data_IF_215318629705
#
_entry.id   IF_215318629705
#
_cell.length_a   1.000
_cell.length_b   1.000
_cell.length_c   1.000
_cell.angle_alpha   90.00
_cell.angle_beta   90.00
_cell.angle_gamma   90.00
#
_symmetry.space_group_name_H-M   'P 1'
#
loop_
_entity.id
_entity.type
_entity.pdbx_description
1 polymer ?
#
# COMPACT_ATOMS: atom_id res chain seq x y z
N UNK A 1 -27.77 9.05 -8.35
CA UNK A 1 -26.81 8.35 -6.94
C UNK A 1 -25.05 8.84 -7.37
N UNK A 2 -24.10 9.41 -6.83
CA UNK A 2 -22.45 8.96 -7.59
C UNK A 2 -22.54 8.01 -7.08
N UNK A 3 -21.68 6.96 -8.24
CA UNK A 3 -21.18 5.79 -7.74
C UNK A 3 -20.23 6.13 -6.94
N UNK A 4 -19.60 5.27 -5.86
CA UNK A 4 -18.53 5.22 -4.85
C UNK A 4 -16.95 4.75 -5.77
N UNK A 5 -16.84 4.98 -7.62
CA UNK A 5 -15.84 4.36 -8.06
C UNK A 5 -15.25 5.38 -8.82
N UNK A 6 -15.49 6.81 -8.20
CA UNK A 6 -14.37 7.64 -8.71
C UNK A 6 -12.81 7.66 -8.34
N UNK A 7 -12.22 6.95 -7.59
CA UNK A 7 -10.98 7.01 -7.10
C UNK A 7 -10.02 6.16 -6.82
N UNK A 8 -10.54 4.70 -7.95
CA UNK A 8 -9.71 4.12 -8.83
C UNK A 8 -9.80 3.45 -10.00
N UNK A 9 -10.25 4.85 -10.09
CA UNK A 9 -10.52 5.39 -12.04
C UNK A 9 -9.20 6.47 -12.35
N UNK A 10 -8.17 6.72 -11.76
CA UNK A 10 -7.15 7.37 -12.26
C UNK A 10 -6.18 6.19 -13.59
N UNK A 11 -6.43 6.53 -14.67
CA UNK A 11 -5.52 5.77 -15.69
C UNK A 11 -4.11 5.62 -15.11
N UNK A 12 -3.26 4.45 -15.24
CA UNK A 12 -2.34 4.07 -14.55
C UNK A 12 -0.74 5.41 -15.25
N UNK A 13 -1.33 6.02 -16.20
CA UNK A 13 -0.55 7.46 -16.61
C UNK A 13 -0.48 8.41 -15.56
N UNK A 14 -1.53 8.61 -14.89
CA UNK A 14 -1.49 9.32 -13.72
C UNK A 14 -0.43 9.10 -12.89
N UNK A 15 -0.62 7.87 -12.43
CA UNK A 15 0.39 7.49 -10.96
C UNK A 15 1.61 7.73 -11.58
N UNK A 16 2.52 8.81 -11.22
CA UNK A 16 3.92 8.83 -11.52
C UNK A 16 4.65 7.90 -10.95
N UNK A 17 4.39 6.59 -10.65
CA UNK A 17 5.06 5.42 -10.39
C UNK A 17 5.36 4.40 -11.80
N UNK A 18 4.24 4.87 -12.33
CA UNK A 18 4.20 4.37 -13.84
C UNK A 18 4.62 4.93 -15.50
N UNK A 19 4.89 6.21 -14.84
CA UNK A 19 4.66 7.26 -16.55
C UNK A 19 5.85 7.94 -16.71
N UNK A 20 6.88 7.82 -15.98
CA UNK A 20 8.38 8.71 -16.88
C UNK A 20 8.50 7.90 -17.61
N UNK A 21 8.93 6.62 -17.05
CA UNK A 21 9.64 5.65 -17.89
C UNK A 21 8.38 4.49 -18.03
N UNK A 22 7.12 4.54 -18.32
CA UNK A 22 6.42 3.16 -18.42
C UNK A 22 6.74 2.06 -19.36
N UNK A 23 7.46 2.49 -20.10
CA UNK A 23 8.22 1.17 -21.40
C UNK A 23 9.37 0.40 -20.09
N UNK A 24 9.98 0.80 -19.30
CA UNK A 24 10.87 0.04 -18.26
C UNK A 24 10.26 -0.92 -17.57
N UNK A 25 9.36 -0.56 -16.75
CA UNK A 25 8.48 -1.78 -16.17
C UNK A 25 7.49 -2.36 -17.28
N UNK A 26 6.74 -1.93 -18.16
CA UNK A 26 6.10 -2.74 -19.42
C UNK A 26 6.94 -3.51 -20.23
N UNK A 27 8.51 -3.36 -19.84
CA UNK A 27 9.08 -4.23 -20.76
C UNK A 27 9.77 -5.62 -19.87
N UNK A 28 8.68 -5.94 -18.65
CA UNK A 28 9.91 -6.86 -17.91
C UNK A 28 9.51 -8.00 -17.78
N UNK A 29 10.16 -9.20 -17.71
CA UNK A 29 9.47 -10.63 -17.65
C UNK A 29 8.37 -10.37 -16.21
N UNK A 30 6.70 -11.25 -16.70
CA UNK A 30 6.09 -10.85 -15.59
C UNK A 30 6.40 -11.76 -14.63
N UNK A 31 6.25 -11.22 -13.43
CA UNK A 31 6.94 -11.71 -11.99
C UNK A 31 6.48 -12.92 -11.87
N UNK A 32 5.15 -13.33 -12.05
CA UNK A 32 5.13 -14.80 -12.04
C UNK A 32 5.83 -15.83 -12.91
N UNK A 33 6.46 -15.40 -13.84
CA UNK A 33 7.54 -16.11 -14.69
C UNK A 33 8.94 -15.74 -14.62
N UNK A 34 9.18 -15.45 -13.38
CA UNK A 34 10.34 -14.40 -13.28
C UNK A 34 11.75 -16.17 -12.59
N UNK A 35 12.42 -15.93 -13.22
CA UNK A 35 13.58 -17.06 -12.43
C UNK A 35 14.30 -16.27 -12.01
N UNK A 36 14.45 -16.79 -10.60
CA UNK A 36 15.63 -16.46 -9.43
C UNK A 36 17.21 -16.43 -10.02
N UNK A 37 17.60 -14.89 -10.56
CA UNK A 37 18.95 -15.27 -10.16
C UNK A 37 19.80 -15.32 -9.12
N UNK A 38 19.31 -14.77 -7.80
CA UNK A 38 19.98 -14.63 -6.28
C UNK A 38 18.63 -15.85 -5.59
N UNK A 39 19.94 -16.32 -4.94
CA UNK A 39 19.40 -17.00 -3.50
C UNK A 39 18.00 -16.26 -2.80
N UNK A 40 16.88 -16.87 -2.07
CA UNK A 40 15.89 -16.60 -1.50
C UNK A 40 16.69 -16.21 -0.39
N UNK A 41 16.00 -15.32 0.24
CA UNK A 41 16.56 -14.67 1.58
C UNK A 41 15.71 -14.94 2.60
N UNK A 42 14.01 -15.00 3.10
CA UNK A 42 13.24 -15.43 3.50
C UNK A 42 12.27 -16.01 3.35
N UNK A 43 12.11 -16.23 2.00
CA UNK A 43 11.01 -17.13 1.48
C UNK A 43 11.82 -18.32 0.43
N UNK A 44 10.66 -19.76 1.69
CA UNK A 44 10.98 -20.91 1.13
C UNK A 44 10.74 -20.78 -0.55
N UNK A 45 11.17 -22.01 -0.86
CA UNK A 45 11.11 -22.20 -2.45
C UNK A 45 9.75 -22.76 -2.97
N UNK A 46 9.35 -23.30 -1.81
CA UNK A 46 7.56 -23.44 -1.65
C UNK A 46 7.00 -22.04 -1.49
N UNK A 47 7.11 -20.76 -0.89
CA UNK A 47 6.33 -19.65 -0.48
C UNK A 47 6.76 -19.18 -1.73
N UNK A 48 7.96 -19.31 -2.81
CA UNK A 48 8.31 -18.46 -4.36
C UNK A 48 7.22 -19.10 -4.76
N UNK A 49 7.51 -20.35 -5.33
CA UNK A 49 6.59 -21.18 -6.39
C UNK A 49 5.16 -20.88 -5.77
N UNK A 50 4.57 -20.89 -4.63
CA UNK A 50 2.90 -20.44 -4.16
C UNK A 50 2.57 -19.34 -4.97
N UNK A 51 4.22 -17.85 -4.84
CA UNK A 51 3.76 -16.77 -4.64
C UNK A 51 3.31 -16.32 -6.62
N UNK A 52 4.43 -17.40 -7.47
CA UNK A 52 4.00 -17.37 -8.18
C UNK A 52 3.05 -17.57 -8.93
N UNK A 53 2.44 -18.92 -8.59
CA UNK A 53 0.99 -19.94 -8.97
C UNK A 53 -0.11 -18.75 -8.74
N UNK A 54 -0.29 -18.26 -7.14
CA UNK A 54 -1.17 -18.05 -6.60
C UNK A 54 -1.62 -16.24 -6.40
N UNK A 55 -0.30 -15.88 -6.79
CA UNK A 55 -0.31 -14.42 -6.72
C UNK A 55 -0.18 -13.72 -5.63
N UNK A 56 -0.08 -14.34 -4.72
CA UNK A 56 0.25 -13.70 -3.26
C UNK A 56 1.25 -15.20 -2.12
N UNK A 57 1.64 -14.08 -0.72
CA UNK A 57 2.36 -15.27 0.37
C UNK A 57 1.82 -14.30 1.39
N UNK A 58 1.88 -15.20 2.53
CA UNK A 58 1.88 -14.35 3.73
C UNK A 58 3.35 -14.80 4.35
N UNK A 59 4.30 -13.84 4.90
CA UNK A 59 5.64 -14.29 5.00
C UNK A 59 5.43 -14.29 6.87
N UNK A 60 5.66 -14.81 7.35
CA UNK A 60 5.59 -15.02 8.86
C UNK A 60 6.71 -14.20 9.75
N UNK A 61 6.13 -13.48 10.41
CA UNK A 61 7.00 -12.44 11.79
C UNK A 61 7.97 -11.52 11.47
N UNK A 62 7.96 -10.93 10.50
CA UNK A 62 8.65 -9.89 9.51
C UNK A 62 9.00 -8.56 10.67
N UNK A 63 8.19 -8.06 11.30
CA UNK A 63 8.22 -7.43 12.43
C UNK A 63 7.61 -8.01 13.61
N UNK A 64 8.33 -7.90 14.92
CA UNK A 64 7.92 -8.63 16.54
C UNK A 64 6.38 -8.35 16.48
N UNK A 65 5.92 -8.86 17.18
CA UNK A 65 4.63 -8.65 17.44
C UNK A 65 4.17 -7.62 18.35
N UNK A 66 5.02 -7.15 19.44
CA UNK A 66 5.25 -6.11 20.10
C UNK A 66 5.56 -4.84 19.15
N UNK A 67 5.87 -4.88 18.22
CA UNK A 67 6.28 -3.52 17.29
C UNK A 67 4.80 -3.79 16.41
N UNK A 68 4.45 -4.51 16.14
CA UNK A 68 2.78 -4.71 15.64
C UNK A 68 1.68 -3.99 16.66
N UNK A 69 1.86 -4.08 17.51
CA UNK A 69 1.00 -3.84 18.84
C UNK A 69 1.62 -1.99 19.07
N UNK A 70 2.39 -1.74 19.33
CA UNK A 70 3.14 -0.35 19.16
C UNK A 70 2.16 0.64 17.58
N UNK A 71 2.64 0.00 16.94
CA UNK A 71 1.73 0.78 15.54
C UNK A 71 0.50 1.08 15.81
N UNK A 72 -0.40 -0.11 16.21
CA UNK A 72 -1.64 -0.44 16.66
C UNK A 72 -1.90 1.07 17.84
N UNK A 73 -1.39 0.95 18.84
CA UNK A 73 -2.08 1.78 19.74
C UNK A 73 -1.51 3.16 19.12
N UNK A 74 -0.49 3.47 18.22
CA UNK A 74 -0.12 5.16 17.69
C UNK A 74 -1.41 4.72 16.72
N UNK A 75 -2.05 3.91 16.45
CA UNK A 75 -2.90 4.26 14.94
C UNK A 75 -4.10 4.56 15.82
N UNK A 76 -4.56 4.01 17.34
CA UNK A 76 -5.61 4.60 18.10
C UNK A 76 -5.18 5.85 18.57
N UNK A 77 -4.23 6.76 19.45
CA UNK A 77 -3.97 7.79 19.59
C UNK A 77 -4.11 8.69 18.58
N UNK A 78 -3.54 8.38 17.48
CA UNK A 78 -3.16 9.29 16.37
C UNK A 78 -4.78 9.39 15.59
N UNK A 79 -6.01 8.75 15.62
CA UNK A 79 -7.25 8.58 15.46
C UNK A 79 -8.19 9.73 16.65
N UNK A 80 -7.26 9.96 17.77
CA UNK A 80 -8.22 10.01 19.09
C UNK A 80 -9.49 9.00 19.34
N UNK A 81 -9.27 7.81 18.85
CA UNK A 81 -9.87 6.49 19.10
C UNK A 81 -9.64 6.36 20.67
N UNK A 82 -10.42 5.50 21.29
CA UNK A 82 -10.49 4.94 22.48
C UNK A 82 -10.82 3.58 21.96
N UNK A 83 -9.38 2.49 22.39
CA UNK A 83 -9.61 1.17 22.00
C UNK A 83 -10.70 0.21 22.60
N UNK A 84 -10.54 0.90 23.93
CA UNK A 84 -11.83 0.37 25.11
C UNK A 84 -13.26 0.90 25.18
N UNK A 85 -13.47 1.67 24.31
CA UNK A 85 -14.53 2.10 23.97
C UNK A 85 -15.09 2.00 22.47
N UNK A 86 -16.17 1.38 22.47
CA UNK A 86 -16.48 1.24 21.08
C UNK A 86 -17.46 2.35 20.48
N UNK A 87 -18.04 2.78 21.73
CA UNK A 87 -18.71 4.30 21.18
C UNK A 87 -17.99 4.97 20.18
N UNK A 88 -16.70 5.50 20.73
CA UNK A 88 -15.91 6.32 19.74
C UNK A 88 -15.43 6.29 18.70
N UNK A 89 -15.49 4.60 17.75
CA UNK A 89 -14.76 4.35 16.41
C UNK A 89 -15.55 4.42 15.63
N UNK A 90 -17.07 5.28 15.84
CA UNK A 90 -17.79 5.39 15.03
C UNK A 90 -18.47 7.02 15.03
N UNK A 91 -17.53 7.55 15.59
CA UNK A 91 -18.01 8.92 15.90
C UNK A 91 -18.02 9.84 14.55
N UNK A 92 -18.45 10.98 14.33
CA UNK A 92 -18.47 11.93 13.17
C UNK A 92 -17.63 13.06 13.56
N UNK A 93 -16.40 13.38 12.82
CA UNK A 93 -16.04 14.38 12.34
C UNK A 93 -16.13 15.70 11.12
N UNK A 94 -15.95 16.82 11.49
CA UNK A 94 -15.97 17.31 9.80
C UNK A 94 -14.93 17.16 9.30
N UNK A 95 -15.27 16.72 7.85
CA UNK A 95 -14.76 16.28 6.78
C UNK A 95 -14.24 17.45 6.01
N UNK A 96 -12.97 17.80 5.60
CA UNK A 96 -12.52 18.58 4.45
C UNK A 96 -13.04 18.45 3.01
N UNK A 97 -13.57 17.43 3.16
CA UNK A 97 -14.86 16.83 1.38
C UNK A 97 -15.25 15.58 1.38
N UNK A 98 -15.78 15.02 0.58
CA UNK A 98 -16.50 13.65 0.47
C UNK A 98 -15.63 12.62 0.58
N UNK A 99 -14.06 12.80 -0.12
CA UNK A 99 -12.75 11.71 -0.21
C UNK A 99 -12.47 11.73 1.46
N UNK A 100 -12.28 12.62 2.41
CA UNK A 100 -11.79 12.04 3.51
C UNK A 100 -13.00 11.32 4.62
N UNK A 101 -14.32 12.12 3.83
CA UNK A 101 -15.43 11.21 4.43
C UNK A 101 -15.06 9.46 4.25
N UNK A 102 -15.34 9.50 3.26
CA UNK A 102 -14.92 8.18 2.53
C UNK A 102 -13.61 7.64 3.40
N UNK A 103 -12.59 8.11 3.21
CA UNK A 103 -11.28 7.66 3.55
C UNK A 103 -11.47 7.16 5.06
N UNK A 104 -11.61 8.10 5.98
CA UNK A 104 -12.34 7.95 7.55
C UNK A 104 -13.57 6.83 7.13
N UNK A 105 -14.41 7.05 6.60
CA UNK A 105 -15.32 5.53 6.39
C UNK A 105 -14.65 4.36 6.53
N UNK A 106 -14.07 3.89 5.89
CA UNK A 106 -12.63 3.20 5.27
C UNK A 106 -11.99 2.60 6.19
N UNK A 107 -11.48 3.26 7.73
CA UNK A 107 -10.65 3.19 8.80
C UNK A 107 -8.90 3.30 8.19
N UNK A 108 -9.10 4.93 7.13
CA UNK A 108 -7.53 4.72 6.75
C UNK A 108 -7.36 5.72 8.14
N UNK A 109 -5.78 5.59 8.51
CA UNK A 109 -5.03 6.31 9.44
C UNK A 109 -4.28 7.48 8.56
N UNK A 110 -4.63 8.67 8.23
CA UNK A 110 -3.57 9.74 7.32
C UNK A 110 -2.28 9.93 8.12
N UNK A 111 -1.31 9.18 8.68
CA UNK A 111 0.03 9.11 9.01
C UNK A 111 1.00 8.22 8.19
N UNK A 112 1.99 8.82 7.72
CA UNK A 112 2.94 8.46 7.21
C UNK A 112 4.43 8.68 7.26
N UNK A 113 4.67 9.39 8.33
CA UNK A 113 6.04 9.70 8.69
C UNK A 113 6.73 9.37 9.91
N UNK A 114 5.97 8.65 10.93
CA UNK A 114 5.87 8.60 12.30
C UNK A 114 7.19 7.66 12.34
N UNK A 115 8.22 7.61 13.36
CA UNK A 115 9.16 6.64 13.77
C UNK A 115 8.99 5.04 13.23
N UNK A 116 7.50 4.77 13.93
CA UNK A 116 7.25 3.35 14.03
C UNK A 116 6.68 2.92 12.88
N UNK A 117 6.19 3.87 11.75
CA UNK A 117 5.69 3.43 10.65
C UNK A 117 7.37 2.80 9.64
N UNK A 118 8.33 4.05 10.07
CA UNK A 118 9.56 3.71 9.39
C UNK A 118 10.76 2.59 9.84
N UNK A 119 10.48 2.11 11.52
CA UNK A 119 11.07 1.01 11.56
C UNK A 119 10.41 -0.20 11.06
N UNK A 120 9.13 -0.39 10.93
CA UNK A 120 8.77 -1.46 9.85
C UNK A 120 9.19 -1.53 8.55
N UNK A 121 9.14 -0.20 7.79
CA UNK A 121 9.66 -0.38 6.68
C UNK A 121 11.16 -0.52 6.35
N UNK A 122 11.97 -0.17 7.34
CA UNK A 122 13.32 -0.46 7.29
C UNK A 122 13.97 -1.79 8.05
N UNK A 123 12.99 -2.28 8.42
CA UNK A 123 13.23 -3.48 8.70
C UNK A 123 13.92 -4.48 7.85
N UNK A 124 14.99 -5.28 8.16
CA UNK A 124 15.76 -6.15 7.02
C UNK A 124 15.07 -6.91 6.58
N UNK A 125 14.02 -8.18 7.29
CA UNK A 125 13.30 -9.04 7.09
C UNK A 125 11.81 -8.36 6.22
N UNK A 126 11.68 -7.24 6.22
CA UNK A 126 10.72 -7.16 5.40
C UNK A 126 11.36 -6.49 3.72
N UNK A 127 12.21 -5.54 3.93
CA UNK A 127 13.06 -5.54 2.72
C UNK A 127 13.56 -7.06 1.52
N UNK A 128 14.05 -7.76 2.49
CA UNK A 128 14.42 -9.38 2.03
C UNK A 128 13.12 -9.87 1.77
N UNK A 129 12.15 -10.28 2.26
CA UNK A 129 10.98 -10.60 1.17
C UNK A 129 10.86 -10.10 0.04
N UNK A 130 10.61 -8.44 0.14
CA UNK A 130 10.40 -7.88 -1.48
C UNK A 130 11.42 -8.03 -2.16
N UNK A 131 12.87 -8.48 -1.92
CA UNK A 131 13.59 -8.49 -2.72
C UNK A 131 13.78 -10.09 -3.43
N UNK A 132 13.23 -10.84 -2.39
CA UNK A 132 12.76 -12.48 -2.80
C UNK A 132 11.55 -11.97 -3.91
N UNK A 133 10.71 -11.48 -4.70
CA UNK A 133 9.94 -11.73 -4.92
C UNK A 133 9.95 -10.83 -6.69
N UNK A 134 10.65 -9.62 -6.53
CA UNK A 134 11.34 -9.01 -7.11
C UNK A 134 12.83 -9.14 -8.01
N UNK A 135 13.40 -10.16 -7.34
CA UNK A 135 14.68 -10.52 -7.54
C UNK A 135 15.61 -9.57 -7.71
N UNK A 136 15.48 -8.37 -7.06
CA UNK A 136 16.16 -6.78 -7.30
C UNK A 136 16.33 -6.22 -5.69
N UNK A 137 17.53 -6.51 -5.39
CA UNK A 137 18.02 -5.70 -3.80
C UNK A 137 17.70 -3.98 -4.10
N UNK A 138 17.76 -3.46 -5.28
CA UNK A 138 17.44 -1.57 -4.99
C UNK A 138 16.06 -1.36 -5.07
N UNK A 139 15.16 -1.43 -3.88
CA UNK A 139 14.17 -1.29 -3.90
C UNK A 139 13.68 0.13 -3.67
N UNK A 140 12.65 0.70 -3.41
CA UNK A 140 12.33 1.89 -3.22
C UNK A 140 10.66 1.66 -2.43
N UNK A 141 10.77 2.12 -1.01
CA UNK A 141 9.39 1.58 -0.21
C UNK A 141 8.12 2.55 -0.41
N UNK A 142 7.40 2.28 -0.18
CA UNK A 142 6.15 3.25 -0.04
C UNK A 142 5.76 4.19 0.88
N UNK A 143 5.56 5.05 0.59
CA UNK A 143 4.85 6.15 1.99
C UNK A 143 3.66 6.55 1.91
N UNK A 144 3.03 4.85 2.36
CA UNK A 144 1.81 4.94 2.78
C UNK A 144 1.53 4.94 4.39
N UNK A 145 0.07 4.60 4.46
CA UNK A 145 -0.70 4.97 5.99
C UNK A 145 -0.83 3.42 6.48
N UNK A 146 -1.68 3.50 7.67
CA UNK A 146 -2.47 2.75 8.42
C UNK A 146 -3.95 2.65 8.08
N UNK A 147 -4.61 1.52 8.53
CA UNK A 147 -6.18 1.14 8.72
C UNK A 147 -6.43 0.81 9.49
N UNK A 148 -7.29 1.01 10.53
CA UNK A 148 -7.79 0.96 10.99
C UNK A 148 -9.41 0.51 11.10
N UNK A 149 -9.42 -1.18 11.20
CA UNK A 149 -11.40 -1.07 10.53
C UNK A 149 -12.06 -2.03 12.03
N UNK A 150 -12.79 -0.94 12.31
CA UNK A 150 -13.62 -1.23 13.61
C UNK A 150 -14.63 -2.16 12.69
N UNK A 151 -16.04 -3.36 13.37
CA UNK A 151 -17.12 -4.20 13.03
C UNK A 151 -17.52 -3.25 12.26
N UNK A 152 -17.83 -3.52 10.60
CA UNK A 152 -19.05 -3.12 9.82
C UNK A 152 -20.49 -2.66 10.06
N UNK A 153 -20.51 -3.84 11.01
CA UNK A 153 -22.42 -4.07 11.15
C UNK A 153 -22.72 -2.63 11.60
N UNK A 154 -22.43 -2.16 13.13
CA UNK A 154 -22.28 -1.36 13.63
C UNK A 154 -22.32 -0.25 13.39
N UNK A 155 -22.06 -0.14 11.93
CA UNK A 155 -22.08 1.93 11.60
C UNK A 155 -22.87 1.91 10.27
N UNK A 156 -24.00 2.27 10.62
CA UNK A 156 -25.07 2.20 9.82
C UNK A 156 -25.02 3.23 8.21
N UNK A 157 -23.66 4.00 8.53
CA UNK A 157 -23.57 5.28 7.81
C UNK A 157 -22.29 5.09 7.05
N UNK A 158 -22.25 3.70 6.79
CA UNK A 158 -20.93 2.97 6.41
C UNK A 158 -21.96 2.04 4.95
N UNK A 159 -23.48 2.67 4.82
CA UNK A 159 -24.55 2.57 3.80
C UNK A 159 -23.70 2.87 2.22
N UNK A 160 -22.53 3.32 2.21
CA UNK A 160 -22.04 3.91 1.03
C UNK A 160 -21.10 2.51 0.41
N UNK A 161 -20.73 1.34 1.46
CA UNK A 161 -20.22 0.39 0.92
C UNK A 161 -21.18 -0.78 0.23
N UNK A 162 -21.00 -1.34 -0.66
CA UNK A 162 -21.91 -1.32 -1.45
C UNK A 162 -22.16 -2.82 -0.71
N UNK A 163 -23.95 -3.02 -0.51
CA UNK A 163 -24.31 -4.09 0.18
C UNK A 163 -24.44 -5.18 -1.22
N UNK A 164 -23.90 -6.66 -0.81
CA UNK A 164 -24.38 -7.30 -1.38
C UNK A 164 -25.40 -8.08 -0.93
N UNK A 165 -26.31 -9.44 -1.14
CA UNK A 165 -27.26 -9.86 -0.75
C UNK A 165 -26.54 -10.77 0.49
N UNK A 166 -25.22 -11.07 0.43
CA UNK A 166 -24.58 -11.74 1.71
C UNK A 166 -23.79 -10.63 3.15
N UNK A 167 -23.92 -9.26 2.55
CA UNK A 167 -23.39 -8.50 3.55
C UNK A 167 -22.84 -6.79 2.84
N UNK A 168 -22.13 -6.55 3.32
CA UNK A 168 -20.78 -5.90 3.15
C UNK A 168 -19.90 -6.27 1.87
N UNK A 169 -19.46 -6.51 0.99
CA UNK A 169 -18.41 -6.64 0.11
C UNK A 169 -17.61 -5.34 -0.52
N UNK A 170 -16.39 -5.48 -0.80
CA UNK A 170 -15.77 -4.59 -1.80
C UNK A 170 -15.57 -5.42 -2.89
N UNK A 171 -16.19 -5.26 -4.11
CA UNK A 171 -16.18 -5.53 -5.41
C UNK A 171 -14.58 -6.04 -5.43
N UNK A 172 -14.04 -7.02 -5.56
CA UNK A 172 -12.64 -7.61 -6.26
C UNK A 172 -12.31 -6.59 -7.36
N UNK A 173 -11.28 -6.04 -7.34
CA UNK A 173 -10.79 -5.20 -8.58
C UNK A 173 -8.81 -5.34 -8.68
N UNK A 174 -8.75 -4.64 -9.42
CA UNK A 174 -6.89 -4.53 -10.10
C UNK A 174 -6.99 -3.41 -9.53
N UNK A 175 -5.52 -2.50 -9.03
CA UNK A 175 -4.89 -1.44 -9.05
C UNK A 175 -4.44 -0.64 -10.79
N UNK A 176 -4.39 -1.97 -11.44
CA UNK A 176 -3.99 -1.75 -12.73
C UNK A 176 -5.07 -2.58 -13.57
N UNK A 177 -4.79 -1.38 -14.78
CA UNK A 177 -5.71 -1.94 -16.31
C UNK A 177 -4.97 -3.15 -16.83
N UNK A 178 -5.37 -3.86 -16.62
CA UNK A 178 -6.01 -5.22 -17.26
C UNK A 178 -5.98 -5.86 -18.65
N UNK A 179 -6.94 -4.46 -19.20
CA UNK A 179 -6.51 -4.55 -20.65
C UNK A 179 -5.92 -4.22 -21.68
N UNK A 180 -4.65 -3.72 -21.11
CA UNK A 180 -3.33 -3.51 -21.55
C UNK A 180 -2.52 -4.91 -22.18
N UNK A 181 -2.20 -4.16 -23.51
CA UNK A 181 -1.06 -5.22 -24.39
C UNK A 181 0.23 -6.16 -23.62
N UNK A 182 1.06 -5.07 -22.91
CA UNK A 182 1.96 -5.11 -21.70
C UNK A 182 1.45 -4.91 -20.47
N UNK A 183 1.50 -5.76 -19.54
CA UNK A 183 1.08 -5.08 -18.23
C UNK A 183 2.22 -4.64 -17.09
N UNK A 184 1.76 -3.72 -16.58
CA UNK A 184 2.66 -3.28 -15.81
C UNK A 184 2.57 -4.30 -14.40
N UNK A 185 4.20 -4.48 -13.97
CA UNK A 185 4.16 -5.36 -12.90
C UNK A 185 4.54 -4.39 -11.38
N UNK A 186 3.53 -4.74 -10.81
CA UNK A 186 3.66 -4.18 -9.52
C UNK A 186 3.61 -5.34 -8.51
N UNK A 187 3.69 -5.14 -7.16
CA UNK A 187 3.79 -5.46 -5.87
C UNK A 187 3.03 -4.76 -4.59
N UNK A 188 2.48 -5.63 -3.84
CA UNK A 188 2.02 -4.86 -2.87
C UNK A 188 2.09 -5.58 -1.92
N UNK A 189 2.37 -4.37 -0.52
CA UNK A 189 1.83 -5.56 1.03
C UNK A 189 1.42 -4.76 1.79
N UNK A 190 1.00 -5.57 2.99
CA UNK A 190 0.40 -5.01 4.37
C UNK A 190 0.88 -6.20 5.34
N UNK A 191 1.02 -4.84 6.54
CA UNK A 191 1.46 -5.28 7.63
C UNK A 191 0.28 -5.91 8.30
N UNK A 192 -0.03 -7.16 8.92
CA UNK A 192 -0.93 -7.28 9.90
C UNK A 192 -0.20 -6.65 11.27
N UNK A 193 -1.08 -5.46 11.61
CA UNK A 193 -1.03 -4.91 13.85
C UNK A 193 -1.75 -5.74 14.63
N UNK A 194 -2.75 -6.92 14.13
CA UNK A 194 -3.78 -7.75 14.48
C UNK A 194 -3.74 -9.03 14.01
N UNK A 195 -4.60 -9.85 14.79
CA UNK A 195 -4.78 -11.10 14.23
C UNK A 195 -5.79 -10.68 13.33
N UNK A 196 -5.69 -11.54 12.14
CA UNK A 196 -6.84 -10.92 11.12
C UNK A 196 -7.45 -12.95 10.61
N UNK A 197 -8.40 -12.86 11.25
CA UNK A 197 -9.36 -14.08 10.72
C UNK A 197 -10.35 -13.64 9.89
N UNK A 198 -11.36 -14.76 9.31
CA UNK A 198 -12.09 -14.26 8.43
C UNK A 198 -13.44 -13.43 8.34
N UNK A 199 -13.53 -13.55 9.67
CA UNK A 199 -14.65 -12.97 10.56
C UNK A 199 -14.31 -11.56 10.80
N UNK A 200 -13.22 -10.96 10.91
CA UNK A 200 -11.78 -9.74 11.12
C UNK A 200 -12.24 -8.76 9.49
N UNK A 201 -13.05 -10.04 8.20
CA UNK A 201 -12.82 -9.10 7.38
C UNK A 201 -11.03 -8.88 6.87
N UNK A 202 -10.78 -7.66 6.05
CA UNK A 202 -9.70 -7.37 5.93
C UNK A 202 -9.34 -8.26 4.14
N UNK A 203 -8.05 -8.31 3.90
CA UNK A 203 -7.78 -8.95 2.35
C UNK A 203 -8.33 -9.91 2.13
N UNK A 204 -8.68 -10.05 0.60
CA UNK A 204 -9.69 -10.92 -0.03
C UNK A 204 -9.00 -10.64 -1.36
N UNK A 205 -8.84 -12.17 -1.87
CA UNK A 205 -8.24 -12.39 -2.99
C UNK A 205 -9.23 -13.68 -3.77
N UNK A 206 -8.85 -13.53 -5.17
CA UNK A 206 -9.07 -14.43 -6.18
C UNK A 206 -7.61 -15.55 -6.88
N UNK A 207 -7.17 -15.80 -6.32
CA UNK A 207 -5.72 -17.10 -6.64
C UNK A 207 -5.88 -17.43 -7.81
N UNK A 208 -6.75 -18.23 -8.01
CA UNK A 208 -7.70 -19.21 -9.08
C UNK A 208 -7.94 -18.12 -10.46
N UNK A 209 -8.32 -17.17 -10.45
CA UNK A 209 -8.38 -16.10 -11.50
C UNK A 209 -6.84 -15.51 -11.61
N UNK A 210 -5.71 -15.11 -10.57
CA UNK A 210 -4.65 -14.68 -11.13
C UNK A 210 -4.07 -15.95 -11.73
N UNK A 211 -4.36 -17.44 -11.61
CA UNK A 211 -3.40 -18.48 -12.38
C UNK A 211 -4.26 -18.71 -13.44
N UNK A 212 -5.21 -18.37 -13.87
CA UNK A 212 -5.74 -18.59 -15.44
C UNK A 212 -6.31 -17.76 -16.00
N UNK A 213 -5.01 -16.27 -15.55
CA UNK A 213 -5.40 -15.01 -15.85
C UNK A 213 -5.76 -15.06 -17.33
N UNK A 214 -4.85 -15.16 -18.10
CA UNK A 214 -4.48 -14.91 -19.77
C UNK A 214 -5.82 -15.75 -20.27
N UNK A 215 -5.81 -17.21 -19.96
CA UNK A 215 -7.36 -17.97 -20.68
C UNK A 215 -8.37 -16.88 -20.10
N UNK A 216 -8.55 -16.35 -18.89
CA UNK A 216 -9.47 -15.68 -18.80
C UNK A 216 -9.85 -14.31 -19.62
N UNK A 217 -8.84 -13.80 -19.48
CA UNK A 217 -8.77 -12.28 -20.52
C UNK A 217 -9.18 -12.61 -22.27
N UNK A 218 -8.50 -13.72 -22.33
CA UNK A 218 -9.17 -13.74 -23.86
C UNK A 218 -10.59 -14.04 -24.32
N UNK A 219 -10.93 -14.59 -23.02
CA UNK A 219 -12.65 -14.99 -23.08
C UNK A 219 -13.50 -13.55 -22.81
N UNK A 220 -12.62 -12.62 -22.61
CA UNK A 220 -13.47 -11.04 -22.19
C UNK A 220 -13.79 -10.16 -23.70
N UNK A 221 -15.06 -9.88 -23.39
CA UNK A 221 -15.34 -8.70 -24.34
C UNK A 221 -14.14 -7.15 -24.42
N UNK A 222 -14.02 -6.82 -25.79
CA UNK A 222 -12.88 -6.17 -25.84
C UNK A 222 -13.19 -4.60 -25.01
N UNK A 223 -14.20 -4.48 -24.68
CA UNK A 223 -14.99 -3.71 -23.72
C UNK A 223 -15.32 -3.81 -22.56
N UNK A 224 -14.49 -4.77 -21.77
CA UNK A 224 -14.45 -5.14 -20.63
C UNK A 224 -14.17 -4.12 -19.18
N UNK A 225 -14.80 -4.03 -18.26
CA UNK A 225 -13.73 -3.12 -17.50
C UNK A 225 -12.46 -3.16 -17.17
N UNK A 226 -11.73 -2.39 -17.25
CA UNK A 226 -10.20 -2.60 -16.55
C UNK A 226 -9.29 -3.06 -15.42
N UNK A 227 -10.25 -2.61 -14.70
CA UNK A 227 -9.85 -3.00 -13.36
C UNK A 227 -10.52 -3.75 -12.65
N UNK A 228 -12.12 -4.16 -12.99
CA UNK A 228 -13.19 -5.29 -12.19
C UNK A 228 -13.23 -6.39 -13.00
N UNK A 229 -12.67 -7.37 -12.53
CA UNK A 229 -13.39 -8.60 -12.74
C UNK A 229 -14.75 -8.88 -12.86
N UNK A 230 -15.49 -9.22 -13.80
CA UNK A 230 -16.44 -9.94 -13.62
C UNK A 230 -16.48 -10.76 -13.25
N UNK A 231 -16.32 -12.16 -12.53
CA UNK A 231 -16.45 -13.51 -12.59
C UNK A 231 -17.53 -14.18 -11.55
N UNK A 232 -17.95 -15.62 -12.04
CA UNK A 232 -18.48 -16.79 -11.01
C UNK A 232 -17.88 -16.94 -10.13
N UNK A 233 -18.27 -16.58 -8.79
CA UNK A 233 -17.54 -17.47 -7.89
C UNK A 233 -17.27 -18.73 -7.52
N UNK A 234 -18.39 -19.42 -7.85
CA UNK A 234 -18.04 -20.78 -7.77
C UNK A 234 -17.05 -21.57 -9.07
N UNK A 235 -16.31 -20.39 -10.05
CA UNK A 235 -15.52 -21.17 -10.50
C UNK A 235 -14.31 -20.45 -10.23
N UNK A 236 -14.45 -19.59 -9.63
CA UNK A 236 -13.37 -18.39 -8.75
C UNK A 236 -13.17 -18.34 -7.30
N UNK A 237 -12.94 -18.89 -6.81
CA UNK A 237 -12.99 -18.72 -5.71
C UNK A 237 -12.31 -17.70 -5.03
N UNK A 238 -13.07 -17.03 -4.07
CA UNK A 238 -12.51 -15.82 -3.27
C UNK A 238 -11.96 -16.30 -2.01
N UNK A 239 -10.85 -16.27 -1.64
CA UNK A 239 -9.84 -16.51 -0.23
C UNK A 239 -9.47 -15.66 0.65
N UNK A 240 -9.51 -15.90 1.88
CA UNK A 240 -8.93 -14.80 2.65
C UNK A 240 -7.63 -15.22 3.94
N UNK A 241 -6.25 -14.89 3.67
CA UNK A 241 -5.40 -15.02 3.87
C UNK A 241 -5.55 -14.97 5.48
N UNK A 242 -5.38 -15.79 5.91
CA UNK A 242 -5.41 -15.52 7.48
C UNK A 242 -3.74 -14.91 8.00
N UNK A 243 -3.85 -13.83 9.00
CA UNK A 243 -2.51 -13.29 9.76
C UNK A 243 -1.88 -13.00 10.99
N UNK A 244 -0.88 -13.39 11.55
CA UNK A 244 -1.16 -13.08 12.74
C UNK A 244 -0.03 -11.90 13.05
N UNK A 245 -0.13 -10.78 14.12
CA UNK A 245 0.41 -9.43 13.97
C UNK A 245 1.84 -9.54 14.00
N UNK A 246 2.70 -8.93 12.99
CA UNK A 246 3.40 -8.88 12.99
C UNK A 246 3.87 -9.79 11.31
N UNK A 247 3.01 -10.38 10.97
CA UNK A 247 3.31 -10.98 9.43
C UNK A 247 2.72 -9.98 8.18
N UNK A 248 3.41 -10.60 7.47
CA UNK A 248 3.36 -9.46 5.40
C UNK A 248 2.96 -10.29 5.34
N UNK A 249 1.95 -9.54 4.32
CA UNK A 249 1.46 -10.55 3.40
C UNK A 249 2.10 -9.59 1.93
N UNK A 250 2.45 -10.53 0.77
CA UNK A 250 2.81 -9.09 -0.23
C UNK A 250 1.66 -10.17 -1.32
N UNK A 251 1.22 -9.28 -2.39
CA UNK A 251 0.63 -9.57 -3.34
C UNK A 251 1.22 -9.51 -5.10
N UNK A 252 0.91 -9.86 -5.62
CA UNK A 252 0.68 -9.35 -7.14
C UNK A 252 -0.25 -8.60 -7.62
N UNK A 253 0.33 -7.45 -8.10
CA UNK A 253 -0.87 -5.88 -8.77
C UNK A 253 -1.79 -6.90 -10.07
N UNK A 254 -1.51 -8.07 -10.41
CA UNK A 254 -2.50 -8.69 -11.52
C UNK A 254 -3.25 -9.90 -10.47
N UNK A 255 -3.25 -9.96 -9.39
CA UNK A 255 -3.90 -10.61 -8.20
C UNK A 255 -5.30 -10.00 -8.13
N UNK A 256 -6.64 -10.39 -8.43
CA UNK A 256 -7.99 -9.63 -8.33
C UNK A 256 -7.81 -9.92 -6.85
N UNK A 257 -8.23 -9.00 -6.03
CA UNK A 257 -8.29 -8.25 -4.63
C UNK A 257 -9.21 -7.30 -4.15
N UNK A 258 -9.70 -7.45 -2.64
CA UNK A 258 -10.61 -6.68 -2.05
C UNK A 258 -10.19 -6.50 -0.80
N UNK A 259 -11.20 -5.45 -0.08
CA UNK A 259 -11.25 -5.73 1.39
C UNK A 259 -12.65 -6.60 1.39
N UNK A 260 -12.74 -7.45 2.77
CA UNK A 260 -14.03 -8.26 2.85
C UNK A 260 -14.05 -7.19 4.29
N UNK A 261 -15.64 -7.13 4.37
CA UNK A 261 -16.08 -6.61 5.91
C UNK A 261 -15.52 -6.99 6.96
N UNK A 262 -15.74 -6.04 8.28
CA UNK A 262 -15.06 -7.04 9.44
C UNK A 262 -16.34 -7.31 10.38
N UNK A 263 -16.78 -8.41 10.30
CA UNK A 263 -18.56 -9.03 10.56
C UNK A 263 -18.37 -9.21 12.11
N UNK A 264 -17.22 -9.23 13.00
CA UNK A 264 -17.20 -9.24 14.30
C UNK A 264 -17.70 -8.25 15.31
N UNK A 265 -17.84 -8.83 16.30
CA UNK A 265 -19.04 -7.76 17.36
C UNK A 265 -18.24 -6.60 18.09
N UNK A 266 -16.93 -7.01 17.99
CA UNK A 266 -16.36 -5.97 18.91
C UNK A 266 -14.55 -6.20 18.48
N UNK A 267 -13.94 -6.83 17.04
CA UNK A 267 -12.35 -6.89 17.27
C UNK A 267 -12.13 -5.98 16.19
N UNK A 268 -11.25 -5.12 16.27
CA UNK A 268 -10.45 -4.31 14.89
C UNK A 268 -9.84 -5.41 14.56
N UNK A 269 -9.68 -4.75 12.76
CA UNK A 269 -8.67 -5.22 12.27
C UNK A 269 -7.40 -3.86 11.99
N UNK A 270 -6.24 -4.03 12.28
CA UNK A 270 -5.47 -2.77 11.40
C UNK A 270 -4.34 -3.64 10.56
N UNK A 271 -3.80 -2.21 9.93
CA UNK A 271 -2.55 -2.97 9.10
C UNK A 271 -2.33 -1.71 9.21
N UNK A 272 -0.32 -1.62 8.40
CA UNK A 272 0.48 -0.90 7.73
C UNK A 272 0.12 -1.35 6.39
N UNK A 273 0.18 -0.57 5.40
CA UNK A 273 -0.34 -0.26 4.10
C UNK A 273 1.69 -0.19 3.93
N UNK A 274 1.84 -1.27 3.10
CA UNK A 274 3.78 -1.56 2.83
C UNK A 274 3.97 -1.67 1.62
N UNK A 275 4.53 -1.26 0.39
CA UNK A 275 4.96 -2.26 -0.80
C UNK A 275 6.40 -1.57 -0.97
N UNK A 276 7.20 -2.32 -1.97
CA UNK A 276 8.03 -1.98 -2.35
C UNK A 276 8.46 -2.00 -3.96
N UNK A 277 9.46 -1.66 -4.62
CA UNK A 277 9.24 -1.93 -6.04
C UNK A 277 10.74 -1.04 -6.57
N UNK A 278 11.42 -1.51 -8.12
CA UNK A 278 12.30 -1.54 -8.04
C UNK A 278 12.52 0.31 -8.01
N UNK A 279 13.85 0.81 -7.66
CA UNK A 279 13.98 2.44 -7.49
C UNK A 279 14.75 2.97 -8.68
N UNK A 280 13.57 3.53 -8.87
CA UNK A 280 13.73 4.70 -10.43
C UNK A 280 14.52 5.98 -10.13
N UNK A 281 15.76 5.81 -9.60
CA UNK A 281 16.71 6.52 -9.42
C UNK A 281 17.18 7.53 -10.49
N UNK A 282 16.81 7.19 -11.42
CA UNK A 282 17.08 8.30 -12.55
C UNK A 282 15.88 8.93 -12.36
N UNK A 283 14.58 9.18 -12.12
CA UNK A 283 13.47 9.52 -11.81
C UNK A 283 13.89 10.66 -10.43
N UNK A 284 14.98 11.91 -10.87
CA UNK A 284 15.37 12.61 -9.55
C UNK A 284 13.89 13.21 -9.54
N UNK A 285 13.05 14.16 -9.91
CA UNK A 285 12.18 14.55 -9.85
C UNK A 285 11.06 13.50 -8.65
N UNK A 286 10.75 12.93 -9.00
CA UNK A 286 10.10 11.48 -7.98
C UNK A 286 11.01 11.54 -7.15
N UNK A 287 12.05 11.27 -6.95
CA UNK A 287 13.55 10.79 -5.95
C UNK A 287 13.16 12.14 -5.01
N UNK A 288 13.23 13.74 -5.29
CA UNK A 288 13.47 15.00 -4.31
C UNK A 288 11.85 14.96 -3.70
N UNK A 289 11.06 14.48 -4.38
CA UNK A 289 9.29 14.93 -4.10
C UNK A 289 9.14 13.43 -2.77
N UNK A 290 10.15 12.40 -2.88
CA UNK A 290 10.35 11.45 -1.38
C UNK A 290 10.48 11.75 -0.70
N UNK A 291 11.72 12.48 -0.81
CA UNK A 291 12.96 12.99 0.24
C UNK A 291 11.90 14.61 0.90
N UNK A 292 11.37 15.46 -0.09
CA UNK A 292 10.88 16.23 0.62
C UNK A 292 9.69 15.97 1.74
N UNK A 293 8.37 15.01 0.87
CA UNK A 293 7.80 14.47 1.92
C UNK A 293 8.33 14.14 3.30
N UNK A 294 9.18 13.18 3.18
CA UNK A 294 9.71 12.65 4.63
C UNK A 294 10.05 13.92 5.75
N UNK A 295 11.08 14.86 4.74
CA UNK A 295 11.87 15.72 5.67
C UNK A 295 10.67 16.81 6.11
N UNK A 296 9.55 17.13 5.38
CA UNK A 296 8.43 18.04 5.92
C UNK A 296 7.31 17.26 6.26
N UNK A 297 7.41 16.35 6.82
CA UNK A 297 6.16 15.27 6.82
C UNK A 297 4.75 15.57 6.51
N UNK A 298 5.55 16.24 5.66
CA UNK A 298 4.11 16.15 4.36
C UNK A 298 3.53 14.81 3.56
N UNK A 299 2.38 15.24 2.92
CA UNK A 299 1.87 13.93 2.35
C UNK A 299 2.42 14.14 0.74
N UNK A 300 2.74 12.55 0.22
CA UNK A 300 3.40 12.24 -0.65
C UNK A 300 2.50 12.98 -2.26
N UNK A 301 3.06 13.60 -2.92
CA UNK A 301 2.09 14.57 -3.84
C UNK A 301 1.92 13.71 -5.34
N UNK A 302 2.26 12.67 -5.40
CA UNK A 302 2.15 11.82 -5.90
C UNK A 302 0.77 11.16 -6.63
N UNK A 303 0.13 10.50 -5.21
CA UNK A 303 -0.87 10.15 -5.18
C UNK A 303 -2.00 10.85 -4.55
N UNK A 304 -3.35 11.32 -5.68
CA UNK A 304 -4.59 11.58 -4.82
C UNK A 304 -5.11 11.39 -3.61
N UNK A 305 -5.10 10.19 -3.35
CA UNK A 305 -5.63 9.33 -2.89
C UNK A 305 -5.17 9.74 -1.13
N UNK A 306 -3.99 10.20 -1.13
CA UNK A 306 -3.12 10.48 -0.21
C UNK A 306 -3.42 11.86 0.28
N UNK A 307 -4.45 11.96 1.17
CA UNK A 307 -4.79 13.54 1.63
C UNK A 307 -4.14 14.16 2.58
N UNK A 308 -3.42 13.68 3.29
CA UNK A 308 -2.39 13.96 4.45
C UNK A 308 -3.69 14.34 6.20
N UNK A 309 -2.68 14.56 6.73
CA UNK A 309 -3.09 14.65 8.02
C UNK A 309 -3.86 16.10 8.46
N UNK A 310 -5.25 16.35 8.03
CA UNK A 310 -5.89 17.80 8.13
C UNK A 310 -5.82 18.53 9.38
N UNK A 311 -5.00 18.12 10.53
CA UNK A 311 -5.14 18.96 11.52
C UNK A 311 -3.50 18.99 12.00
N UNK A 312 -2.16 18.58 10.59
CA UNK A 312 -0.88 18.31 10.94
C UNK A 312 -0.46 17.80 12.27
N UNK A 313 -1.09 16.83 12.66
CA UNK A 313 -0.64 16.29 14.05
C UNK A 313 0.47 15.59 13.68
N UNK A 314 1.17 15.32 12.66
CA UNK A 314 2.29 14.07 12.72
C UNK A 314 3.35 15.23 12.97
N UNK A 315 2.98 16.38 11.65
CA UNK A 315 4.36 17.93 12.21
C UNK A 315 4.10 18.28 13.19
N UNK A 316 3.16 18.34 13.93
CA UNK A 316 3.25 19.03 15.16
C UNK A 316 3.70 18.69 16.73
N UNK A 317 3.46 17.18 16.16
CA UNK A 317 3.32 16.44 17.54
C UNK A 317 4.75 15.84 17.24
N UNK A 318 5.18 15.12 16.48
CA UNK A 318 6.26 14.23 16.40
C UNK A 318 7.21 15.00 15.29
N UNK A 319 8.52 14.64 15.11
CA UNK A 319 9.85 15.06 14.49
C UNK A 319 9.82 14.22 13.54
N UNK A 320 11.07 14.05 12.06
CA UNK A 320 11.09 13.36 11.90
C UNK A 320 12.14 11.85 11.86
N UNK A 321 11.32 10.82 11.28
CA UNK A 321 11.83 9.67 11.82
C UNK A 321 13.50 9.31 11.45
N UNK A 322 14.51 8.99 12.54
CA UNK A 322 15.45 8.44 12.41
C UNK A 322 15.84 7.60 11.09
N UNK A 323 16.24 7.13 10.37
CA UNK A 323 16.67 6.28 8.71
C UNK A 323 17.65 5.84 9.38
N UNK A 324 17.68 4.40 9.46
CA UNK A 324 19.06 3.65 9.10
C UNK A 324 19.20 3.73 7.85
N UNK A 325 21.16 2.84 7.47
CA UNK A 325 21.50 3.25 5.78
C UNK A 325 20.40 2.23 5.28
N UNK A 326 19.84 1.42 5.24
CA UNK A 326 18.37 0.91 4.55
C UNK A 326 17.52 1.39 4.32
N UNK A 327 16.85 2.49 5.31
CA UNK A 327 16.03 3.27 5.37
C UNK A 327 16.30 4.28 4.31
N UNK A 328 17.42 5.26 4.65
CA UNK A 328 17.94 5.89 3.58
C UNK A 328 18.07 5.91 2.35
N UNK A 329 18.05 4.92 1.65
CA UNK A 329 17.97 4.17 0.59
C UNK A 329 16.51 3.40 0.30
N UNK A 330 16.25 2.75 1.00
CA UNK A 330 14.50 3.11 0.74
C UNK A 330 13.71 4.22 0.68
N UNK A 331 14.06 5.25 1.08
CA UNK A 331 13.41 6.20 0.90
C UNK A 331 13.72 7.13 -0.80
N UNK A 332 15.09 6.89 -1.03
CA UNK A 332 16.13 7.37 -2.15
C UNK A 332 17.03 8.86 -1.83
N UNK A 333 17.04 8.87 -0.27
CA UNK A 333 18.00 10.01 0.33
C UNK A 333 19.38 9.60 -0.18
N UNK A 334 19.54 8.56 0.25
CA UNK A 334 20.80 7.46 -0.18
C UNK A 334 20.59 6.83 -1.75
N UNK A 335 21.34 7.28 -2.65
CA UNK A 335 21.71 6.02 -3.82
C UNK A 335 22.09 4.80 -3.85
N UNK A 336 21.02 3.53 -4.06
CA UNK A 336 21.88 2.44 -3.84
C UNK A 336 23.50 1.95 -4.93
N UNK A 337 23.35 2.94 -5.74
CA UNK A 337 24.81 2.70 -6.70
C UNK A 337 26.14 3.38 -5.74
N UNK A 338 25.46 3.87 -4.41
CA UNK A 338 27.00 4.32 -3.87
C UNK A 338 27.61 6.16 -4.66
N UNK A 339 27.03 6.47 -5.68
CA UNK A 339 26.70 7.89 -6.04
C UNK A 339 26.32 8.71 -5.23
N UNK A 340 26.78 9.88 -4.29
CA UNK A 340 26.37 10.90 -3.53
C UNK A 340 25.04 11.54 -3.98
N UNK A 341 24.36 11.87 -3.34
CA UNK A 341 23.17 12.76 -4.01
C UNK A 341 24.21 13.92 -3.46
N UNK A 342 25.10 15.36 -4.99
CA UNK A 342 24.38 16.03 -4.12
C UNK A 342 24.18 16.83 -3.58
N UNK A 343 24.52 17.04 -2.29
CA UNK A 343 24.15 17.74 -1.25
C UNK A 343 23.80 19.54 -1.89
N UNK A 344 22.68 19.63 -2.29
CA UNK A 344 22.27 21.64 -2.85
C UNK A 344 22.17 21.62 -1.44
N UNK A 345 22.60 21.53 -0.10
CA UNK A 345 21.94 22.18 0.97
C UNK A 345 23.10 24.16 1.03
N UNK A 346 23.85 24.14 0.12
CA UNK A 346 24.28 25.36 -0.37
C UNK A 346 23.45 26.32 0.03
N UNK A 347 23.33 27.21 0.87
CA UNK A 347 22.67 28.86 0.36
C UNK A 347 23.09 29.65 -0.69
N UNK A 348 21.77 29.70 -1.84
CA UNK A 348 21.93 30.63 -2.34
C UNK A 348 22.42 31.55 -2.06
N UNK A 349 23.64 31.94 -2.16
CA UNK A 349 24.39 33.24 -2.12
C UNK A 349 23.34 34.22 -2.47
N UNK A 350 23.34 35.11 -1.61
CA UNK A 350 23.08 36.44 -2.26
C UNK A 350 23.40 37.52 -3.01
N UNK A 351 23.90 37.43 -4.14
CA UNK A 351 23.72 38.31 -5.21
C UNK A 351 23.22 39.72 -4.91
N UNK A 352 24.09 40.29 -4.33
CA UNK A 352 24.25 41.50 -4.14
C UNK A 352 24.12 42.53 -5.29
N UNK A 353 22.50 43.18 -5.48
CA UNK A 353 22.58 44.22 -6.54
C UNK A 353 23.36 45.60 -5.54
N UNK A 354 24.65 45.70 -6.53
CA UNK A 354 25.52 46.57 -6.48
C UNK A 354 25.48 47.29 -8.11
N UNK A 355 24.43 48.67 -7.73
CA UNK A 355 24.53 49.88 -8.48
C UNK A 355 25.34 49.81 -10.29
N UNK A 356 23.84 50.02 -11.02
CA UNK A 356 24.88 51.09 -12.19
C UNK A 356 23.70 52.20 -12.16
N UNK A 357 24.24 53.30 -11.82
CA UNK A 357 23.50 54.77 -12.10
C UNK A 357 22.94 55.25 -13.78
#
# INVERSE_FOLDING_TARGET
>A
MPTPARYLHRAPSDIPYFSSDGETYLAQTPLRDLKKSRPLRVLSEDDFAFWQSYGYVVVKQVIPAASARRLLDFAWEFQGLDPDRPETWYEEREYRSDLDRELHIYGFVEAYHHQLLWDSRQARRVHDAFVDVWDCEELWVTLDRLNLNPPNIKNRDRALIPRTEEGFDIELHWDVDTTLGVLPQRVQGIIALTDTRPELGGFQCCPELFRRFDRWKALQPDDRDPIRPRIDRHEFPVVRPEMEAGDLLIFNGLLAHGVAPNTSESSVRAVQYLSMMPALESAEALRRSRVESWRTLGTPDWNATLLGDATRHESLRYGRADLNELGARLLGLTSWSGADAHDETAPVGEESCAEFV
#
